data_IF_760675263039
#
_entry.id   IF_760675263039
#
_cell.length_a   1.000
_cell.length_b   1.000
_cell.length_c   1.000
_cell.angle_alpha   90.00
_cell.angle_beta   90.00
_cell.angle_gamma   90.00
#
_symmetry.space_group_name_H-M   'P 1'
#
loop_
_entity.id
_entity.type
_entity.pdbx_description
1 polymer ?
#
# COMPACT_ATOMS: atom_id res chain seq x y z
N UNK A 1 17.72 2.46 8.89
CA UNK A 1 16.96 1.42 8.41
C UNK A 1 16.14 0.96 7.56
N UNK A 2 16.71 0.66 6.17
CA UNK A 2 16.53 0.48 5.20
C UNK A 2 15.55 -0.39 4.52
N UNK A 3 14.52 -0.87 4.05
CA UNK A 3 13.65 -1.90 3.79
C UNK A 3 13.88 -1.96 2.33
N UNK A 4 13.77 -2.96 1.64
CA UNK A 4 13.48 -3.51 -0.08
C UNK A 4 12.12 -3.50 0.03
N UNK A 5 12.31 -3.04 -0.87
CA UNK A 5 10.82 -2.69 -2.41
C UNK A 5 10.76 -2.63 -3.55
N UNK A 6 9.70 -2.87 -3.71
CA UNK A 6 9.56 -2.87 -5.23
C UNK A 6 8.33 -1.81 -5.37
N UNK A 7 8.77 -0.90 -6.71
CA UNK A 7 7.89 -0.35 -7.19
C UNK A 7 7.97 -0.18 -8.47
N UNK A 8 6.43 -0.21 -8.80
CA UNK A 8 6.14 -0.59 -10.34
C UNK A 8 5.11 0.61 -10.53
N UNK A 9 4.33 0.92 -11.90
CA UNK A 9 3.55 2.02 -12.01
C UNK A 9 2.64 1.16 -12.71
N UNK A 10 1.12 1.22 -12.49
CA UNK A 10 0.25 0.50 -13.00
C UNK A 10 -0.99 1.06 -12.59
N UNK A 11 -2.43 0.75 -13.40
CA UNK A 11 -3.37 1.54 -13.40
C UNK A 11 -4.58 0.52 -12.46
N UNK A 12 -5.16 1.06 -11.74
CA UNK A 12 -5.99 -0.01 -10.72
C UNK A 12 -7.64 0.45 -11.83
N UNK A 13 -8.37 -0.41 -11.76
CA UNK A 13 -9.71 -0.37 -12.56
C UNK A 13 -11.08 -0.51 -11.47
N UNK A 14 -11.94 0.35 -11.22
CA UNK A 14 -12.99 -0.15 -10.28
C UNK A 14 -14.69 0.52 -11.15
N UNK A 15 -15.55 -0.33 -11.41
CA UNK A 15 -16.43 -0.02 -12.13
C UNK A 15 -16.03 0.48 -13.19
N UNK A 16 -16.76 1.84 -13.36
CA UNK A 16 -16.06 2.72 -14.39
C UNK A 16 -15.25 3.87 -14.40
N UNK A 17 -14.54 3.57 -13.09
CA UNK A 17 -13.12 4.34 -12.76
C UNK A 17 -12.03 3.93 -13.39
N UNK A 18 -10.81 4.52 -13.58
CA UNK A 18 -9.37 4.22 -13.88
C UNK A 18 -8.52 5.46 -13.30
N UNK A 19 -7.59 5.08 -12.69
CA UNK A 19 -6.79 5.71 -11.85
C UNK A 19 -5.15 4.86 -12.10
N UNK A 20 -4.40 5.72 -12.55
CA UNK A 20 -2.88 5.17 -12.40
C UNK A 20 -2.53 5.21 -10.75
N UNK A 21 -1.44 4.42 -10.65
CA UNK A 21 -1.14 4.29 -9.41
C UNK A 21 0.36 3.89 -9.21
N UNK A 22 1.37 3.77 -7.97
CA UNK A 22 2.21 2.98 -8.00
C UNK A 22 2.15 2.14 -6.91
N UNK A 23 2.42 0.98 -7.11
CA UNK A 23 2.38 -0.28 -6.50
C UNK A 23 3.27 -0.61 -5.61
N UNK A 24 4.23 -0.26 -4.80
CA UNK A 24 5.04 -0.78 -3.51
C UNK A 24 4.68 -1.85 -3.14
N UNK A 25 5.74 -2.47 -3.79
CA UNK A 25 5.71 -4.28 -3.04
C UNK A 25 6.81 -4.31 -1.98
N UNK A 26 6.04 -4.85 -0.36
CA UNK A 26 6.80 -4.69 0.66
C UNK A 26 6.89 -5.71 1.12
N UNK A 27 7.91 -6.62 2.34
CA UNK A 27 7.79 -6.98 3.65
C UNK A 27 6.85 -6.61 4.98
N UNK A 28 6.07 -6.51 5.02
CA UNK A 28 5.23 -6.36 5.93
C UNK A 28 5.60 -5.93 7.10
N UNK A 29 6.48 -7.01 8.17
CA UNK A 29 7.15 -6.79 9.60
C UNK A 29 8.36 -5.76 9.36
N UNK A 30 9.23 -5.87 7.98
CA UNK A 30 10.05 -5.12 7.88
C UNK A 30 9.79 -3.38 7.65
N UNK A 31 8.80 -3.53 6.79
CA UNK A 31 7.93 -2.04 6.68
C UNK A 31 7.45 -0.71 7.49
N UNK A 32 7.02 -2.47 8.45
CA UNK A 32 6.07 -1.46 9.37
C UNK A 32 7.44 -0.86 10.82
N UNK A 33 8.41 -1.62 10.77
CA UNK A 33 9.97 -0.83 11.50
C UNK A 33 10.08 0.57 10.83
N UNK A 34 10.34 0.88 9.56
CA UNK A 34 10.59 1.94 8.68
C UNK A 34 9.43 3.43 8.49
N UNK A 35 7.97 2.92 8.20
CA UNK A 35 6.87 3.59 7.43
C UNK A 35 5.95 3.91 8.65
N UNK A 36 5.89 2.60 9.68
CA UNK A 36 5.00 2.44 11.02
C UNK A 36 3.62 2.80 10.49
N UNK A 37 2.87 2.51 9.31
CA UNK A 37 1.54 1.83 8.70
C UNK A 37 0.47 1.29 9.50
N UNK A 38 1.02 0.66 10.62
CA UNK A 38 -0.32 0.23 11.42
C UNK A 38 -1.25 1.05 11.77
N UNK A 39 -0.75 2.46 12.70
CA UNK A 39 -1.41 3.30 13.77
C UNK A 39 -2.39 4.20 12.16
N UNK A 40 -2.17 4.01 10.84
CA UNK A 40 -2.79 5.07 10.19
C UNK A 40 -3.71 4.28 9.62
N UNK A 41 -3.94 3.19 9.67
CA UNK A 41 -5.06 2.46 9.21
C UNK A 41 -6.28 2.84 9.37
N UNK A 42 -7.42 3.21 8.52
CA UNK A 42 -8.62 3.87 8.84
C UNK A 42 -9.55 2.84 9.24
N UNK A 43 -9.20 1.41 8.13
CA UNK A 43 -10.02 0.36 7.99
C UNK A 43 -9.52 -1.03 7.51
N UNK A 44 -9.73 -1.52 7.98
CA UNK A 44 -9.12 -3.58 7.92
C UNK A 44 -8.37 -3.69 9.00
N UNK A 45 -6.92 -4.76 8.51
CA UNK A 45 -6.58 -5.16 9.19
C UNK A 45 -4.74 -5.23 8.49
N UNK A 46 -4.16 -4.66 9.04
CA UNK A 46 -2.50 -4.66 8.57
C UNK A 46 -2.15 -6.44 8.69
N UNK A 47 -2.43 -7.15 9.63
CA UNK A 47 -1.97 -8.12 9.41
C UNK A 47 -2.47 -9.69 8.23
N UNK A 48 -3.27 -8.94 7.71
CA UNK A 48 -3.87 -9.73 6.52
C UNK A 48 -2.75 -9.41 5.17
N UNK A 49 -2.27 -8.25 5.26
CA UNK A 49 -0.82 -7.77 4.24
C UNK A 49 -0.12 -9.68 4.27
N UNK A 50 0.65 -9.70 5.84
CA UNK A 50 1.10 -10.52 5.59
C UNK A 50 0.81 -12.14 5.91
N UNK A 51 -0.31 -12.31 6.36
CA UNK A 51 -0.98 -13.72 6.47
C UNK A 51 -1.47 -14.03 5.22
N UNK A 52 -2.46 -13.35 4.00
CA UNK A 52 -2.32 -13.83 3.17
C UNK A 52 -1.37 -13.88 1.87
N UNK A 53 -0.61 -12.88 1.48
CA UNK A 53 0.11 -12.63 0.73
C UNK A 53 -0.48 -12.01 -0.04
N UNK A 54 -1.50 -11.31 -0.40
CA UNK A 54 -2.31 -10.75 -1.43
C UNK A 54 -3.20 -9.56 -1.42
N UNK A 55 -3.11 -9.40 0.51
CA UNK A 55 -3.51 -8.04 0.86
C UNK A 55 -3.06 -6.80 0.04
N UNK A 56 -3.91 -5.50 0.02
CA UNK A 56 -3.19 -4.23 -0.93
C UNK A 56 -3.96 -3.24 0.48
N UNK A 57 -2.93 -2.70 0.43
CA UNK A 57 -3.35 -0.68 1.25
C UNK A 57 -3.68 -0.45 0.26
N UNK A 58 -4.22 0.86 0.28
CA UNK A 58 -4.99 1.76 -0.67
C UNK A 58 -4.58 2.89 0.29
N UNK A 59 -4.33 4.27 -0.24
CA UNK A 59 -4.57 5.00 0.78
C UNK A 59 -5.86 6.20 0.14
N UNK A 60 -6.19 6.40 1.74
CA UNK A 60 -7.71 7.15 1.53
C UNK A 60 -7.78 8.71 0.26
N UNK A 61 -6.23 8.97 0.16
CA UNK A 61 -6.57 9.63 -1.31
C UNK A 61 -5.60 9.78 -2.03
N UNK A 62 -5.60 8.86 -2.87
CA UNK A 62 -4.71 7.91 -3.75
C UNK A 62 -4.11 9.14 -4.78
N UNK A 63 -4.83 11.05 -4.65
CA UNK A 63 -4.11 12.27 -4.70
C UNK A 63 -3.43 12.83 -4.34
N UNK A 64 -3.71 12.54 -3.32
CA UNK A 64 -2.47 13.75 -2.23
C UNK A 64 -1.32 13.55 -1.93
N UNK A 65 -0.68 12.86 -3.01
CA UNK A 65 0.81 12.69 -4.04
C UNK A 65 1.32 13.67 -4.84
N UNK A 66 0.26 14.11 -5.52
CA UNK A 66 0.43 15.14 -6.35
C UNK A 66 0.45 16.58 -6.09
N UNK A 67 1.05 17.15 -5.24
CA UNK A 67 1.28 18.28 -4.76
C UNK A 67 2.70 18.89 -5.10
#
# INVERSE_FOLDING_TARGET
MLSAFLEKQAVITYRDNSAGINIFGVDPPDENKVMHLKPDIVEGNHEELSGSGKGILIGDDPMSGYR
#
